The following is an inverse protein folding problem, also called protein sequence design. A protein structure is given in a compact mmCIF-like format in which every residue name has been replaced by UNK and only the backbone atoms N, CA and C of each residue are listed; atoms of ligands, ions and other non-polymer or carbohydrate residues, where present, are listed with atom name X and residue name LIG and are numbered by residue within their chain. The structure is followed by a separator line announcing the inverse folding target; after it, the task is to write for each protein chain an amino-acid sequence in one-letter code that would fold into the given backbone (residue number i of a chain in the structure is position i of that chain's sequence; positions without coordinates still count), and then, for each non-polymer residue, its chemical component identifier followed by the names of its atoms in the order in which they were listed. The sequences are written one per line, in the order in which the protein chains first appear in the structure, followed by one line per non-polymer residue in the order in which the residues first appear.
data_IF_726827885124
#
_entry.id   IF_726827885124
#
_cell.length_a   1.000
_cell.length_b   1.000
_cell.length_c   1.000
_cell.angle_alpha   90.00
_cell.angle_beta   90.00
_cell.angle_gamma   90.00
#
_symmetry.space_group_name_H-M   'P 1'
#
loop_
_entity.id
_entity.type
_entity.pdbx_description
1 polymer ?
#
# COMPACT_ATOMS: atom_id res chain seq x y z
N UNK A 1 17.78 63.68 4.52
CA UNK A 1 16.82 64.09 4.02
C UNK A 1 15.89 62.78 3.51
N UNK A 2 14.77 62.31 3.35
CA UNK A 2 13.84 61.55 3.08
C UNK A 2 14.23 60.41 2.47
N UNK A 3 14.16 59.32 2.40
CA UNK A 3 12.27 58.63 2.34
C UNK A 3 12.48 56.91 2.77
N UNK A 4 11.11 57.04 3.83
CA UNK A 4 10.66 55.44 4.08
C UNK A 4 9.89 55.09 2.84
N UNK A 5 9.69 53.95 2.19
CA UNK A 5 9.45 53.11 2.18
C UNK A 5 8.75 51.92 2.81
N UNK A 6 7.98 51.63 3.66
CA UNK A 6 7.50 50.36 3.94
C UNK A 6 6.38 49.51 3.17
N UNK A 7 6.72 48.59 2.59
CA UNK A 7 5.60 47.80 1.50
C UNK A 7 5.37 46.95 2.83
N UNK A 8 4.51 46.67 3.66
CA UNK A 8 3.82 45.67 4.07
C UNK A 8 2.99 44.27 2.84
N UNK A 9 2.89 43.39 3.17
CA UNK A 9 1.86 42.41 2.53
C UNK A 9 2.37 41.23 1.64
N UNK A 10 3.09 40.61 2.57
CA UNK A 10 3.18 39.19 2.34
C UNK A 10 1.85 37.90 2.71
N UNK A 11 0.96 38.00 1.21
CA UNK A 11 -0.44 37.62 1.43
C UNK A 11 -0.60 36.09 2.47
N UNK A 12 -1.16 36.34 3.01
CA UNK A 12 -1.74 35.21 3.87
C UNK A 12 -2.71 34.18 2.94
N UNK A 13 -2.20 34.30 1.87
CA UNK A 13 -2.89 33.38 0.40
C UNK A 13 -2.22 32.49 0.23
N UNK A 14 -0.86 32.55 0.71
CA UNK A 14 0.24 31.06 0.25
C UNK A 14 0.03 30.45 1.28
N UNK A 15 -0.93 30.08 2.66
CA UNK A 15 -0.95 28.96 3.31
C UNK A 15 -2.38 28.39 2.76
N UNK A 16 -3.10 28.04 1.70
CA UNK A 16 -3.90 27.67 1.56
C UNK A 16 -3.33 26.45 0.76
N UNK A 17 -2.34 25.79 0.23
CA UNK A 17 -2.21 24.75 -0.37
C UNK A 17 -1.98 23.39 0.31
N UNK A 18 -3.05 22.43 0.32
CA UNK A 18 -3.54 20.96 0.18
C UNK A 18 -3.84 20.83 1.71
N UNK A 19 -5.21 20.94 1.99
CA UNK A 19 -5.68 20.18 2.85
C UNK A 19 -6.38 19.00 1.97
N UNK A 20 -5.73 18.02 2.33
CA UNK A 20 -6.18 17.07 0.97
C UNK A 20 -7.37 16.38 1.73
N UNK A 21 -8.56 16.81 1.31
CA UNK A 21 -10.02 16.44 1.37
C UNK A 21 -10.05 14.90 1.90
N UNK A 22 -10.48 14.52 3.04
CA UNK A 22 -10.43 13.59 3.58
C UNK A 22 -11.84 13.30 2.84
N UNK A 23 -11.89 11.92 1.95
CA UNK A 23 -13.47 11.19 1.76
C UNK A 23 -13.51 9.97 2.74
N UNK A 24 -14.72 9.91 2.98
CA UNK A 24 -15.19 8.19 3.56
C UNK A 24 -15.10 7.13 2.67
N UNK A 25 -14.96 5.70 3.00
CA UNK A 25 -15.07 4.64 2.10
C UNK A 25 -16.53 4.77 1.39
N UNK A 26 -17.47 5.08 2.22
CA UNK A 26 -19.10 5.23 1.32
C UNK A 26 -18.77 6.20 0.65
N UNK A 27 -18.35 7.66 0.62
CA UNK A 27 -17.87 8.69 -0.38
C UNK A 27 -17.74 7.62 -1.48
N UNK A 28 -16.05 7.32 -1.81
CA UNK A 28 -15.44 6.49 -2.34
C UNK A 28 -16.23 5.46 -3.28
N UNK A 29 -17.01 4.50 -2.25
CA UNK A 29 -17.88 3.35 -3.24
C UNK A 29 -18.72 4.02 -4.02
N UNK A 30 -19.15 5.34 -4.07
CA UNK A 30 -20.16 6.32 -4.96
C UNK A 30 -19.63 6.63 -6.25
N UNK A 31 -18.20 6.71 -6.33
CA UNK A 31 -17.12 7.31 -7.69
C UNK A 31 -17.18 6.24 -8.50
N UNK A 32 -17.61 6.52 -9.74
CA UNK A 32 -17.19 5.84 -10.94
C UNK A 32 -15.86 5.53 -11.30
N UNK A 33 -14.88 6.45 -10.74
CA UNK A 33 -13.59 5.90 -10.82
C UNK A 33 -12.96 6.46 -9.54
N UNK A 34 -12.25 5.51 -8.60
CA UNK A 34 -11.14 6.34 -7.80
C UNK A 34 -9.66 6.19 -8.45
N UNK A 35 -9.26 7.54 -7.62
CA UNK A 35 -7.87 8.37 -8.40
C UNK A 35 -7.00 8.23 -6.85
N UNK A 36 -5.62 8.35 -7.45
CA UNK A 36 -4.37 8.19 -6.14
C UNK A 36 -5.13 9.20 -4.53
N UNK A 37 -5.28 10.25 -5.65
CA UNK A 37 -5.89 11.82 -4.48
C UNK A 37 -7.01 11.37 -3.76
N UNK A 38 -7.72 10.40 -3.81
CA UNK A 38 -8.57 9.78 -2.81
C UNK A 38 -8.49 9.17 -2.20
N UNK A 39 -7.87 8.66 -1.89
CA UNK A 39 -7.29 7.10 -0.96
C UNK A 39 -6.18 7.63 0.03
N UNK A 40 -5.58 9.11 -0.63
CA UNK A 40 -4.20 9.49 0.11
C UNK A 40 -4.59 10.29 1.38
N UNK A 41 -6.36 10.30 1.29
CA UNK A 41 -7.25 10.99 2.90
C UNK A 41 -7.22 10.44 3.96
N UNK A 42 -7.40 8.39 3.47
CA UNK A 42 -7.89 7.53 4.30
C UNK A 42 -7.45 7.66 5.36
N UNK A 43 -7.61 7.86 6.92
CA UNK A 43 -7.72 7.64 8.14
C UNK A 43 -7.63 6.15 8.88
N UNK A 44 -8.17 5.74 8.40
CA UNK A 44 -8.48 3.92 8.62
C UNK A 44 -8.74 2.87 7.27
N UNK A 45 -8.30 1.22 7.50
CA UNK A 45 -8.33 0.56 6.64
C UNK A 45 -10.05 0.80 6.45
N UNK A 46 -10.19 0.42 5.08
CA UNK A 46 -11.22 -0.04 4.55
C UNK A 46 -11.83 -1.46 5.04
N UNK A 47 -13.42 -1.45 4.70
CA UNK A 47 -13.84 -2.65 5.38
C UNK A 47 -14.30 -3.22 3.97
N UNK A 48 -14.33 -2.63 2.95
CA UNK A 48 -14.70 -3.53 1.73
C UNK A 48 -13.16 -2.85 0.58
N UNK A 49 -13.86 -3.94 -0.48
CA UNK A 49 -12.94 -3.97 -1.60
C UNK A 49 -13.43 -2.44 -2.57
N UNK A 50 -12.84 -1.46 -2.74
CA UNK A 50 -12.80 -0.10 -3.28
C UNK A 50 -13.30 -0.35 -4.60
N UNK A 51 -12.37 -1.28 -5.33
CA UNK A 51 -13.25 -1.91 -7.06
C UNK A 51 -12.84 -3.43 -7.28
N UNK A 52 -13.69 -4.17 -7.74
CA UNK A 52 -14.12 -5.67 -8.21
C UNK A 52 -12.84 -6.01 -9.09
N UNK A 53 -13.00 -7.13 -8.90
CA UNK A 53 -11.69 -7.98 -9.72
C UNK A 53 -11.62 -7.40 -11.14
N UNK A 54 -12.76 -7.34 -11.66
CA UNK A 54 -12.56 -6.83 -13.57
C UNK A 54 -12.38 -5.57 -13.74
N UNK A 55 -12.09 -4.34 -12.57
CA UNK A 55 -11.49 -3.74 -12.95
C UNK A 55 -9.98 -4.08 -13.25
N UNK A 56 -9.49 -4.79 -13.10
CA UNK A 56 -8.12 -5.55 -13.54
C UNK A 56 -8.29 -6.11 -14.82
N UNK A 57 -8.54 -4.71 -15.78
CA UNK A 57 -8.56 -5.47 -17.54
C UNK A 57 -7.10 -5.80 -18.03
N UNK A 58 -6.22 -5.36 -17.17
CA UNK A 58 -4.68 -5.09 -17.72
C UNK A 58 -4.17 -6.55 -17.39
N UNK A 59 -4.56 -7.43 -17.16
CA UNK A 59 -4.69 -8.62 -16.15
C UNK A 59 -3.02 -8.67 -15.44
N UNK A 60 -2.76 -8.07 -14.60
CA UNK A 60 -1.89 -7.49 -14.21
C UNK A 60 -1.78 -8.82 -12.81
N UNK A 61 -0.81 -9.65 -12.96
CA UNK A 61 -0.85 -10.64 -11.91
C UNK A 61 0.62 -11.05 -11.10
N UNK A 62 0.23 -10.53 -9.65
CA UNK A 62 1.76 -11.00 -8.94
C UNK A 62 2.06 -12.27 -8.67
N UNK A 63 3.35 -12.40 -9.51
CA UNK A 63 3.52 -14.08 -9.59
C UNK A 63 4.89 -14.33 -8.18
N UNK A 64 5.27 -13.52 -7.77
CA UNK A 64 6.47 -13.42 -6.74
C UNK A 64 6.31 -12.52 -5.54
N UNK A 65 6.73 -12.69 -4.42
CA UNK A 65 6.86 -11.29 -3.34
C UNK A 65 8.13 -11.77 -2.29
N UNK A 66 8.88 -11.32 -2.27
CA UNK A 66 9.75 -10.97 -1.50
C UNK A 66 10.06 -10.15 -0.23
N UNK A 67 10.13 -9.91 0.59
CA UNK A 67 10.85 -9.06 1.85
C UNK A 67 12.19 -9.93 2.17
N UNK A 68 12.97 -8.47 2.31
CA UNK A 68 14.69 -8.59 2.77
C UNK A 68 14.60 -7.15 3.89
N UNK A 69 15.19 -7.90 4.78
CA UNK A 69 15.58 -6.46 5.65
C UNK A 69 17.11 -6.22 4.92
N UNK A 70 17.20 -4.89 4.40
CA UNK A 70 18.52 -4.17 3.74
C UNK A 70 19.65 -3.93 4.82
N UNK A 71 19.64 -3.91 5.78
CA UNK A 71 21.02 -3.77 6.90
C UNK A 71 21.27 -5.33 7.18
N UNK A 72 20.34 -6.40 7.14
CA UNK A 72 21.04 -7.80 7.26
C UNK A 72 21.40 -8.22 5.96
N UNK A 73 20.78 -8.02 4.84
CA UNK A 73 20.08 -9.14 4.13
C UNK A 73 19.21 -10.48 4.16
N UNK A 74 18.87 -10.43 5.42
CA UNK A 74 17.91 -11.71 5.75
C UNK A 74 16.81 -11.54 4.96
N UNK A 75 15.99 -12.76 4.32
CA UNK A 75 14.80 -13.05 3.44
C UNK A 75 13.54 -13.11 4.61
N UNK A 76 12.57 -11.76 5.45
CA UNK A 76 11.54 -11.94 6.19
C UNK A 76 10.24 -12.84 5.99
N UNK A 77 10.56 -12.95 4.60
CA UNK A 77 9.13 -13.33 3.75
C UNK A 77 9.21 -13.49 2.37
N UNK A 78 8.96 -14.74 1.95
CA UNK A 78 8.67 -15.09 0.44
C UNK A 78 7.69 -16.16 -0.22
N UNK A 79 7.28 -15.43 -0.86
CA UNK A 79 5.86 -16.48 -1.30
C UNK A 79 6.23 -16.21 -2.90
N UNK A 80 6.11 -17.39 -3.34
CA UNK A 80 5.77 -17.55 -5.32
C UNK A 80 4.28 -18.32 -5.52
N UNK A 81 3.71 -17.44 -6.38
CA UNK A 81 2.04 -18.61 -7.36
C UNK A 81 3.38 -19.25 -8.24
N UNK A 82 3.24 -20.43 -8.05
CA UNK A 82 3.27 -21.82 -9.18
C UNK A 82 2.50 -21.25 -10.15
N UNK A 83 3.01 -21.22 -11.62
CA UNK A 83 2.95 -21.21 -13.00
C UNK A 83 1.69 -22.31 -12.75
N UNK A 84 0.41 -22.14 -12.69
CA UNK A 84 -0.51 -23.11 -13.43
C UNK A 84 -1.44 -23.77 -12.03
N UNK A 85 -0.88 -23.36 -11.61
CA UNK A 85 -1.89 -24.26 -10.02
C UNK A 85 -2.18 -23.01 -8.70
N UNK A 86 -3.63 -23.11 -8.88
CA UNK A 86 -4.39 -22.20 -7.68
C UNK A 86 -3.89 -22.65 -6.23
N UNK A 87 -2.90 -21.91 -5.60
CA UNK A 87 -1.98 -21.90 -4.34
C UNK A 87 -2.98 -22.54 -3.20
N UNK A 88 -3.38 -23.64 -3.23
CA UNK A 88 -3.77 -24.55 -1.48
C UNK A 88 -3.13 -24.24 -0.77
N UNK A 89 -3.32 -22.97 -0.15
CA UNK A 89 -2.80 -22.38 1.00
C UNK A 89 -3.17 -23.54 2.21
N UNK A 90 -2.22 -24.07 2.65
CA UNK A 90 -2.05 -24.85 3.73
C UNK A 90 -2.13 -23.80 5.06
N UNK A 91 -2.59 -23.02 5.26
CA UNK A 91 -3.30 -22.31 6.30
C UNK A 91 -4.71 -22.30 6.33
N UNK A 92 -5.63 -23.40 7.30
CA UNK A 92 -6.85 -23.06 7.32
C UNK A 92 -7.30 -22.18 7.64
N UNK A 93 -8.23 -21.06 7.02
CA UNK A 93 -8.68 -19.93 7.18
C UNK A 93 -10.02 -19.82 6.23
N UNK A 94 -10.89 -19.28 7.02
CA UNK A 94 -12.35 -19.30 6.00
C UNK A 94 -12.22 -18.31 5.08
N UNK A 95 -10.81 -17.73 4.66
CA UNK A 95 -11.15 -16.77 3.85
C UNK A 95 -11.17 -16.84 1.99
N UNK A 96 -10.69 -18.04 2.24
CA UNK A 96 -10.80 -18.84 0.56
C UNK A 96 -11.86 -17.25 -0.82
N UNK A 97 -12.74 -17.05 0.61
CA UNK A 97 -13.72 -16.18 -0.51
C UNK A 97 -13.23 -14.74 -0.86
N UNK A 98 -12.02 -14.50 -0.29
CA UNK A 98 -11.15 -13.32 -0.93
C UNK A 98 -10.01 -13.33 -2.16
N UNK A 99 -11.03 -14.23 -3.16
CA UNK A 99 -9.80 -14.29 -4.34
C UNK A 99 -8.58 -14.12 -4.93
N UNK A 100 -7.79 -14.40 -3.54
CA UNK A 100 -6.34 -14.72 -3.63
C UNK A 100 -5.58 -12.84 -3.15
N UNK A 101 -7.18 -11.86 -3.10
CA UNK A 101 -6.96 -10.84 -2.54
C UNK A 101 -6.44 -9.91 -1.07
N UNK A 102 -6.41 -10.85 -0.71
CA UNK A 102 -6.32 -10.91 1.57
C UNK A 102 -4.82 -11.54 1.72
N UNK A 103 -3.97 -11.36 2.31
CA UNK A 103 -2.84 -11.34 2.69
C UNK A 103 -2.97 -11.54 4.42
N UNK A 104 -2.45 -12.70 5.13
CA UNK A 104 -2.78 -12.71 6.70
C UNK A 104 -0.66 -13.18 7.03
N UNK A 105 -0.11 -11.72 7.34
CA UNK A 105 1.26 -12.11 7.53
C UNK A 105 1.49 -12.39 9.38
N UNK A 106 2.01 -13.41 9.21
CA UNK A 106 2.83 -13.82 10.64
C UNK A 106 4.35 -12.99 10.74
N UNK A 107 4.39 -11.84 11.67
CA UNK A 107 5.98 -11.61 11.47
C UNK A 107 6.76 -11.92 13.27
N UNK A 108 7.68 -11.72 13.28
CA UNK A 108 8.35 -11.71 14.83
C UNK A 108 8.46 -10.21 15.46
N UNK A 109 8.76 -10.37 16.80
CA UNK A 109 8.77 -8.75 17.46
C UNK A 109 9.98 -8.27 16.84
N UNK A 110 10.83 -8.79 16.34
CA UNK A 110 12.22 -7.96 15.74
C UNK A 110 11.75 -7.08 14.33
N UNK A 111 10.76 -7.59 13.74
CA UNK A 111 10.56 -6.98 12.80
C UNK A 111 9.98 -5.54 12.88
N UNK A 112 9.27 -4.75 13.97
CA UNK A 112 9.15 -3.49 14.09
C UNK A 112 9.87 -2.98 14.64
N UNK A 113 11.40 -3.25 14.90
CA UNK A 113 12.52 -3.31 14.92
C UNK A 113 13.79 -2.68 13.67
N UNK A 114 13.27 -2.87 12.43
CA UNK A 114 13.66 -2.86 10.88
C UNK A 114 13.50 -1.29 10.83
N UNK A 115 14.70 -0.76 10.14
CA UNK A 115 14.51 0.09 9.64
C UNK A 115 14.14 0.29 8.26
N UNK A 116 14.86 -0.46 7.40
CA UNK A 116 14.03 -0.33 5.97
C UNK A 116 14.54 -1.52 5.43
N UNK A 117 13.45 -2.04 4.69
CA UNK A 117 13.01 -3.47 4.18
C UNK A 117 13.14 -3.46 2.44
N UNK A 118 13.64 -3.96 1.57
CA UNK A 118 13.49 -4.20 0.48
C UNK A 118 12.60 -5.26 -0.02
N UNK A 119 11.32 -4.90 -0.67
CA UNK A 119 10.29 -5.67 -1.52
C UNK A 119 10.47 -5.84 -2.55
N UNK A 120 10.92 -7.33 -3.17
CA UNK A 120 11.12 -7.71 -4.43
C UNK A 120 9.65 -7.80 -4.99
N UNK A 121 9.00 -7.32 -5.91
CA UNK A 121 8.19 -8.25 -6.59
C UNK A 121 8.21 -8.43 -8.32
N UNK A 122 7.32 -9.52 -8.35
CA UNK A 122 7.41 -10.25 -9.77
C UNK A 122 6.09 -10.20 -10.32
N UNK A 123 5.62 -9.92 -11.13
CA UNK A 123 4.55 -10.09 -11.76
C UNK A 123 4.26 -9.64 -13.48
N UNK A 124 3.40 -10.16 -13.99
CA UNK A 124 3.20 -10.37 -15.05
C UNK A 124 2.07 -9.18 -15.71
N UNK A 125 1.98 -8.74 -16.83
CA UNK A 125 0.79 -7.47 -17.77
C UNK A 125 0.72 -8.83 -18.88
N UNK A 126 -1.01 -8.37 -19.12
CA UNK A 126 -1.68 -8.88 -20.30
C UNK A 126 -1.25 -7.78 -21.84
N UNK A 127 -2.29 -7.76 -22.85
CA UNK A 127 -1.66 -7.45 -23.60
C UNK A 127 -1.96 -5.95 -23.66
N UNK A 128 -2.59 -5.14 -22.71
CA UNK A 128 -2.73 -3.51 -22.55
C UNK A 128 -1.66 -2.70 -22.64
N UNK A 129 -1.37 -2.02 -23.21
CA UNK A 129 -0.35 -0.90 -22.38
C UNK A 129 -1.20 -0.28 -21.15
N UNK A 130 0.18 -0.18 -20.38
CA UNK A 130 0.22 0.61 -18.61
C UNK A 130 1.49 1.33 -18.93
N UNK A 131 1.17 2.60 -18.68
CA UNK A 131 1.72 3.90 -18.93
C UNK A 131 2.08 4.49 -17.47
N UNK A 132 1.41 4.92 -16.23
CA UNK A 132 1.29 4.97 -15.26
C UNK A 132 0.91 3.94 -14.14
N UNK A 133 1.80 3.20 -14.14
CA UNK A 133 1.13 2.04 -13.09
C UNK A 133 1.32 2.62 -11.51
N UNK A 134 1.10 2.44 -10.76
CA UNK A 134 1.48 3.46 -9.13
C UNK A 134 0.54 2.49 -8.15
N UNK A 135 1.48 2.39 -7.04
CA UNK A 135 0.96 1.60 -5.78
C UNK A 135 0.81 2.84 -5.00
N UNK A 136 -0.52 2.95 -3.88
CA UNK A 136 -0.42 3.81 -2.79
C UNK A 136 -0.83 2.74 -1.80
N UNK A 137 0.45 2.16 -0.71
CA UNK A 137 -0.11 1.56 0.28
C UNK A 137 0.06 1.69 1.43
N UNK A 138 -0.98 1.64 2.30
CA UNK A 138 -1.19 2.71 3.57
C UNK A 138 -1.42 1.51 4.68
N UNK A 139 -0.60 1.93 5.69
CA UNK A 139 -0.46 0.74 7.41
C UNK A 139 -1.40 1.69 8.19
N UNK A 140 -2.34 0.48 9.02
CA UNK A 140 -2.71 1.62 10.31
C UNK A 140 -2.47 0.40 11.40
N UNK A 141 -2.91 1.55 12.36
CA UNK A 141 -2.82 0.25 13.43
C UNK A 141 -4.72 1.19 13.96
N UNK A 142 -5.49 0.17 14.29
CA UNK A 142 -6.81 0.26 14.51
C UNK A 142 -7.06 1.49 13.41
N UNK A 143 -7.24 2.61 14.05
CA UNK A 143 -7.70 3.86 13.30
C UNK A 143 -6.92 5.28 12.94
N UNK A 144 -5.33 4.64 13.15
CA UNK A 144 -4.46 5.59 13.08
C UNK A 144 -3.97 4.92 12.17
N UNK A 145 -2.95 6.03 11.00
CA UNK A 145 -2.06 5.64 9.84
C UNK A 145 -1.13 5.85 10.64
N UNK A 146 -0.07 4.89 10.39
CA UNK A 146 1.43 4.47 10.85
C UNK A 146 2.10 4.78 9.93
N UNK A 147 1.68 4.56 8.37
CA UNK A 147 2.74 5.25 7.13
C UNK A 147 2.11 4.84 5.86
N UNK A 148 2.02 5.82 5.03
CA UNK A 148 1.69 5.44 3.40
C UNK A 148 3.23 5.89 2.90
N UNK A 149 2.75 4.17 2.17
CA UNK A 149 3.98 4.26 0.73
C UNK A 149 3.25 4.63 -0.38
N UNK A 150 4.49 5.18 -1.23
CA UNK A 150 3.56 5.88 -2.47
C UNK A 150 4.62 5.59 -3.95
N UNK A 151 4.00 4.47 -4.32
CA UNK A 151 5.40 4.07 -5.22
C UNK A 151 5.01 4.06 -6.63
N UNK A 152 5.48 4.36 -7.37
CA UNK A 152 5.56 5.07 -9.23
C UNK A 152 6.26 3.42 -9.69
N UNK A 153 5.77 2.41 -10.44
CA UNK A 153 6.32 1.16 -11.12
C UNK A 153 7.09 1.93 -12.98
N UNK A 154 6.22 2.83 -12.78
CA UNK A 154 6.11 4.27 -14.29
C UNK A 154 5.90 3.17 -15.62
N UNK A 155 6.17 2.73 -16.36
CA UNK A 155 6.00 1.95 -17.42
C UNK A 155 5.61 0.90 -17.33
N UNK A 156 4.89 -0.18 -17.78
CA UNK A 156 5.26 -2.00 -17.90
C UNK A 156 4.75 -1.87 -19.36
N UNK A 157 5.60 -2.69 -19.43
CA UNK A 157 5.60 -3.80 -21.19
C UNK A 157 4.72 -4.25 -21.15
N UNK A 158 3.75 -4.32 -22.57
CA UNK A 158 2.70 -5.38 -22.72
C UNK A 158 3.15 -6.48 -22.74
N UNK A 159 2.63 -7.77 -22.68
CA UNK A 159 2.81 -9.42 -22.83
C UNK A 159 4.16 -9.95 -21.90
N UNK A 160 4.20 -9.25 -20.51
CA UNK A 160 5.79 -9.19 -19.84
C UNK A 160 5.91 -9.51 -19.13
N UNK A 161 6.98 -10.36 -18.65
CA UNK A 161 6.95 -10.31 -17.06
C UNK A 161 7.91 -9.12 -16.67
N UNK A 162 7.51 -8.43 -15.39
CA UNK A 162 8.66 -7.59 -14.90
C UNK A 162 9.13 -7.62 -13.26
N UNK A 163 9.79 -7.16 -12.77
CA UNK A 163 10.62 -6.97 -11.79
C UNK A 163 11.09 -5.81 -10.88
N UNK A 164 10.21 -5.46 -9.93
CA UNK A 164 10.48 -4.06 -9.14
C UNK A 164 10.98 -4.27 -7.61
N UNK A 165 12.03 -3.07 -7.36
CA UNK A 165 11.97 -3.36 -5.79
C UNK A 165 11.57 -2.13 -5.07
N UNK A 166 10.80 -2.14 -3.89
CA UNK A 166 10.79 -1.11 -3.51
C UNK A 166 10.89 -1.50 -2.12
N UNK A 167 11.38 0.22 -1.67
CA UNK A 167 12.47 0.10 -0.43
C UNK A 167 11.26 0.59 0.64
N UNK A 168 11.08 0.36 1.68
CA UNK A 168 10.15 0.69 2.65
C UNK A 168 11.11 1.21 3.91
N UNK A 169 10.51 2.72 4.03
CA UNK A 169 11.52 3.08 5.29
C UNK A 169 10.55 2.96 6.29
N UNK A 170 11.11 2.39 7.26
CA UNK A 170 9.64 2.08 8.47
C UNK A 170 9.25 3.22 9.35
N UNK A 171 8.23 3.63 9.64
CA UNK A 171 7.85 4.74 10.43
C UNK A 171 8.60 4.24 12.29
N UNK A 172 9.05 5.95 12.93
CA UNK A 172 9.92 5.42 14.13
C UNK A 172 8.84 5.14 14.99
N UNK A 173 8.34 3.98 15.73
CA UNK A 173 7.15 3.66 16.58
C UNK A 173 8.09 3.58 18.22
N UNK A 174 7.56 4.38 18.91
CA UNK A 174 7.76 4.48 20.44
C UNK A 174 7.60 2.90 20.99
N UNK A 175 8.54 2.36 22.28
CA UNK A 175 7.85 0.71 22.61
C UNK A 175 6.56 0.72 23.10
N UNK A 176 5.84 1.91 23.63
CA UNK A 176 4.52 1.71 23.68
C UNK A 176 3.71 1.12 22.47
N UNK A 177 4.26 2.07 21.31
CA UNK A 177 3.36 1.07 20.49
C UNK A 177 3.51 0.14 19.85
N UNK A 178 4.87 -0.52 20.10
CA UNK A 178 5.68 -1.61 19.25
C UNK A 178 4.90 -2.49 20.25
N UNK A 179 5.16 -2.34 22.00
CA UNK A 179 4.09 -2.98 22.24
C UNK A 179 2.79 -3.70 22.47
N UNK A 180 1.82 -2.75 22.30
CA UNK A 180 0.85 -2.62 21.83
C UNK A 180 0.38 -3.46 20.32
N UNK A 181 1.11 -3.31 19.16
CA UNK A 181 0.86 -3.81 17.98
C UNK A 181 1.22 -5.17 18.34
N UNK A 182 2.30 -5.81 19.17
CA UNK A 182 2.42 -7.35 19.47
C UNK A 182 1.14 -7.58 20.17
N UNK A 183 1.19 -7.01 20.63
CA UNK A 183 -0.13 -7.90 21.89
C UNK A 183 -1.51 -7.56 21.29
N UNK A 184 -1.55 -6.74 20.14
CA UNK A 184 -3.17 -6.94 19.57
C UNK A 184 -2.91 -7.47 18.08
N UNK A 185 -3.16 -9.17 17.59
CA UNK A 185 -2.42 -9.38 16.54
C UNK A 185 -3.41 -9.32 15.53
N UNK A 186 -3.43 -9.18 14.50
CA UNK A 186 -4.15 -8.40 13.32
C UNK A 186 -4.97 -6.70 13.58
N UNK A 187 -4.46 -5.89 14.50
CA UNK A 187 -5.31 -5.03 14.40
C UNK A 187 -4.14 -4.18 13.75
N UNK A 188 -3.23 -4.59 13.25
CA UNK A 188 -2.70 -3.74 12.50
C UNK A 188 -2.79 -4.27 11.17
N UNK A 189 -3.27 -3.60 9.99
CA UNK A 189 -4.12 -3.73 8.63
C UNK A 189 -3.56 -3.03 7.72
N UNK A 190 -3.40 -3.47 6.44
CA UNK A 190 -2.86 -2.18 5.46
C UNK A 190 -4.07 -2.79 4.27
N UNK A 191 -4.29 -1.14 3.08
CA UNK A 191 -4.75 -1.19 2.11
C UNK A 191 -3.57 -0.63 0.83
N UNK A 192 -3.21 -2.09 -0.02
CA UNK A 192 -2.64 -1.65 -1.21
C UNK A 192 -3.32 -1.21 -2.19
N UNK A 193 -3.47 -0.20 -2.76
CA UNK A 193 -4.38 0.55 -3.84
C UNK A 193 -3.61 1.03 -5.56
N UNK A 194 -4.32 0.04 -6.13
CA UNK A 194 -3.20 -0.21 -7.97
C UNK A 194 -4.17 0.83 -8.56
N UNK A 195 -3.24 1.52 -9.05
CA UNK A 195 -3.55 2.40 -10.31
C UNK A 195 -2.77 2.24 -11.67
N UNK A 196 -3.76 2.35 -12.64
CA UNK A 196 -3.36 2.39 -14.15
C UNK A 196 -3.61 3.89 -14.69
N UNK A 197 -3.07 4.80 -15.03
CA UNK A 197 -3.20 6.27 -15.71
C UNK A 197 -4.45 6.55 -15.02
N UNK A 198 -4.33 7.07 -13.75
CA UNK A 198 -5.11 7.71 -12.43
C UNK A 198 -6.00 6.83 -12.01
N UNK A 199 -6.63 5.90 -12.44
CA UNK A 199 -7.54 5.11 -12.10
C UNK A 199 -7.33 3.60 -11.42
N UNK A 200 -8.25 3.48 -10.48
CA UNK A 200 -7.88 2.10 -8.97
C UNK A 200 -8.31 0.78 -10.09
N UNK A 201 -7.26 -0.32 -10.27
CA UNK A 201 -7.73 -1.20 -10.93
C UNK A 201 -7.66 -2.68 -10.35
N UNK A 202 -6.75 -2.64 -8.71
CA UNK A 202 -7.16 -3.34 -7.87
C UNK A 202 -6.40 -2.69 -6.36
N UNK A 203 -6.74 -3.55 -5.39
CA UNK A 203 -7.30 -3.20 -4.39
C UNK A 203 -6.77 -4.60 -3.49
N UNK A 204 -5.74 -4.91 -2.47
CA UNK A 204 -5.38 -5.76 -1.59
C UNK A 204 -5.47 -5.22 -0.73
N UNK A 205 -5.47 -6.39 0.71
CA UNK A 205 -5.44 -5.98 1.52
C UNK A 205 -4.67 -6.92 2.41
N UNK A 206 -4.74 -6.43 3.89
CA UNK A 206 -3.52 -7.39 4.62
C UNK A 206 -3.87 -7.19 5.72
N UNK A 207 -3.72 -7.98 6.92
CA UNK A 207 -3.48 -7.92 8.45
C UNK A 207 -2.40 -8.73 8.88
N UNK A 208 -1.79 -7.69 10.25
CA UNK A 208 -0.25 -8.27 10.29
C UNK A 208 -0.37 -8.94 11.60
N UNK A 209 0.12 -9.89 12.28
CA UNK A 209 0.71 -10.23 13.42
C UNK A 209 2.39 -10.02 13.66
N UNK A 210 2.65 -9.64 14.79
CA UNK A 210 4.07 -9.73 15.43
C UNK A 210 4.33 -10.88 16.16
N UNK A 211 3.79 -11.48 17.07
CA UNK A 211 3.58 -12.28 18.09
C UNK A 211 4.32 -13.49 17.57
N UNK A 212 4.94 -14.00 16.84
CA UNK A 212 5.70 -15.04 16.35
C UNK A 212 7.39 -15.03 17.04
#
# INVERSE_FOLDING_TARGET
MASQTKKKGGSLLARKANEVRTKTEEELMKLDSIRPDDVLGLKMATKDYLCSPEANKYEIEFTRFKLRDLDSGHVLFEVTKPTGVELNQNVADEDAASNGRFVRYQFSKSFLQLKNVGATIEFTAGDLEITKFRMIERHYFRNRLLKSFDFDFGFVIPHSTNTVEHIYEFPVLTDSEVQEMIDNPYETKSDSFYFVNDRLVMHNKADYSYSA
#
